data_IF_687187804967
#
_entry.id   IF_687187804967
#
_cell.length_a   1.000
_cell.length_b   1.000
_cell.length_c   1.000
_cell.angle_alpha   90.00
_cell.angle_beta   90.00
_cell.angle_gamma   90.00
#
_symmetry.space_group_name_H-M   'P 1'
#
loop_
_entity.id
_entity.type
_entity.pdbx_description
1 polymer ?
#
# COMPACT_ATOMS: atom_id res chain seq x y z
N UNK A 1 -3.61 -26.03 -12.55
CA UNK A 1 -2.72 -25.63 -12.31
C UNK A 1 -2.89 -24.00 -11.71
N UNK A 2 -3.47 -23.96 -10.44
CA UNK A 2 -3.76 -22.76 -9.96
C UNK A 2 -2.57 -21.82 -9.56
N UNK A 3 -1.94 -20.97 -10.50
CA UNK A 3 -0.95 -20.71 -10.26
C UNK A 3 -0.50 -20.11 -8.36
N UNK A 4 -1.35 -19.60 -7.50
CA UNK A 4 -0.96 -19.58 -6.51
C UNK A 4 -1.07 -18.04 -6.11
N UNK A 5 -1.18 -17.12 -7.19
CA UNK A 5 -1.12 -15.60 -7.69
C UNK A 5 -2.31 -14.99 -6.81
N UNK A 6 -1.83 -13.88 -5.59
CA UNK A 6 -2.63 -12.84 -5.21
C UNK A 6 -2.60 -11.73 -5.94
N UNK A 7 -3.99 -11.27 -6.49
CA UNK A 7 -3.68 -9.90 -7.13
C UNK A 7 -4.34 -8.77 -6.14
N UNK A 8 -3.58 -7.43 -6.32
CA UNK A 8 -4.19 -6.28 -6.40
C UNK A 8 -4.22 -5.07 -7.37
N UNK A 9 -5.13 -4.49 -7.33
CA UNK A 9 -5.74 -3.77 -8.21
C UNK A 9 -6.51 -2.43 -7.83
N UNK A 10 -6.26 -1.07 -8.17
CA UNK A 10 -7.15 -0.53 -7.93
C UNK A 10 -7.91 -0.30 -9.18
N UNK A 11 -9.62 0.16 -9.72
CA UNK A 11 -9.92 -0.10 -10.37
C UNK A 11 -10.65 1.28 -10.94
N UNK A 12 -11.03 1.42 -12.27
CA UNK A 12 -11.67 3.00 -12.84
C UNK A 12 -12.76 2.84 -12.15
N UNK A 13 -13.19 3.91 -12.03
CA UNK A 13 -14.89 4.43 -11.70
C UNK A 13 -15.88 3.58 -11.80
N UNK A 14 -16.17 3.09 -10.81
CA UNK A 14 -17.58 2.25 -10.66
C UNK A 14 -18.62 3.47 -10.57
N UNK A 15 -19.53 3.27 -11.65
CA UNK A 15 -20.54 4.39 -11.71
C UNK A 15 -21.68 3.73 -11.23
N UNK A 16 -22.38 4.58 -10.53
CA UNK A 16 -23.78 4.61 -9.99
C UNK A 16 -24.80 5.73 -10.83
N UNK A 17 -25.04 5.15 -11.74
CA UNK A 17 -25.79 6.27 -13.09
C UNK A 17 -27.14 6.87 -12.02
N UNK A 18 -27.90 6.30 -11.16
CA UNK A 18 -29.19 6.28 -10.17
C UNK A 18 -29.13 7.65 -9.68
N UNK A 19 -27.51 7.61 -9.15
CA UNK A 19 -27.40 8.31 -8.05
C UNK A 19 -26.20 9.85 -8.49
N UNK A 20 -25.81 9.65 -10.01
CA UNK A 20 -24.84 10.53 -10.45
C UNK A 20 -23.69 10.38 -9.70
N UNK A 21 -23.17 9.24 -9.37
CA UNK A 21 -21.93 9.50 -8.43
C UNK A 21 -20.64 8.29 -9.20
N UNK A 22 -19.79 7.80 -8.42
CA UNK A 22 -18.93 7.39 -8.85
C UNK A 22 -18.24 6.90 -7.61
N UNK A 23 -17.74 5.80 -7.40
CA UNK A 23 -17.14 5.06 -6.49
C UNK A 23 -15.85 4.77 -6.45
N UNK A 24 -14.54 4.93 -6.29
CA UNK A 24 -13.28 4.71 -6.46
C UNK A 24 -12.80 3.45 -5.48
N UNK A 25 -12.01 2.29 -6.42
CA UNK A 25 -11.76 1.23 -5.34
C UNK A 25 -10.50 0.66 -5.44
N UNK A 26 -10.14 0.08 -4.69
CA UNK A 26 -8.83 -0.93 -4.40
C UNK A 26 -9.54 -2.09 -4.54
N UNK A 27 -9.18 -3.24 -5.57
CA UNK A 27 -9.12 -4.67 -5.49
C UNK A 27 -8.38 -6.04 -5.07
N UNK A 28 -8.40 -6.13 -3.98
CA UNK A 28 -7.59 -7.37 -3.49
C UNK A 28 -7.81 -8.88 -3.82
N UNK A 29 -7.51 -9.55 -4.59
CA UNK A 29 -8.16 -11.00 -4.44
C UNK A 29 -7.11 -11.86 -4.36
N UNK A 30 -7.28 -12.22 -3.08
CA UNK A 30 -6.40 -13.10 -2.11
C UNK A 30 -6.82 -15.00 -2.28
N UNK A 31 -5.48 -15.50 -2.77
CA UNK A 31 -5.53 -16.80 -2.86
C UNK A 31 -5.14 -17.39 -1.92
N UNK A 32 -5.68 -18.14 -0.91
CA UNK A 32 -6.21 -19.00 -0.29
C UNK A 32 -6.67 -20.18 -0.09
N UNK A 33 -6.07 -21.28 1.10
CA UNK A 33 -6.01 -22.53 1.15
C UNK A 33 -7.27 -23.37 2.45
N UNK A 34 -7.71 -21.71 3.03
CA UNK A 34 -7.77 -22.25 5.01
C UNK A 34 -8.85 -23.13 4.72
N UNK A 35 -9.92 -23.22 3.63
CA UNK A 35 -11.05 -24.44 3.89
C UNK A 35 -10.76 -25.65 3.31
N UNK A 36 -9.59 -26.07 2.76
CA UNK A 36 -9.04 -27.45 2.41
C UNK A 36 -8.93 -27.69 0.88
N UNK A 37 -8.96 -26.49 0.36
CA UNK A 37 -8.81 -26.35 -1.36
C UNK A 37 -8.18 -25.06 -1.89
N UNK A 38 -7.65 -24.67 -2.88
CA UNK A 38 -7.27 -23.51 -3.07
C UNK A 38 -8.85 -22.27 -3.26
N UNK A 39 -8.90 -21.61 -2.74
CA UNK A 39 -9.96 -20.26 -3.06
C UNK A 39 -9.46 -18.96 -3.14
N UNK A 40 -10.13 -18.06 -4.01
CA UNK A 40 -9.94 -16.42 -4.08
C UNK A 40 -10.68 -16.09 -3.14
N UNK A 41 -10.58 -15.28 -1.96
CA UNK A 41 -11.03 -14.34 -1.14
C UNK A 41 -11.11 -12.55 -1.80
N UNK A 42 -12.37 -12.59 -1.87
CA UNK A 42 -11.92 -10.55 -2.54
C UNK A 42 -12.37 -10.20 -1.64
N UNK A 43 -11.28 -9.06 -1.36
CA UNK A 43 -11.46 -7.63 -0.61
C UNK A 43 -11.45 -6.63 -1.38
N UNK A 44 -12.13 -5.66 -0.98
CA UNK A 44 -12.61 -4.56 -1.63
C UNK A 44 -12.41 -3.24 -0.41
N UNK A 45 -11.70 -2.12 -1.39
CA UNK A 45 -11.66 -0.57 -0.01
C UNK A 45 -12.09 0.48 -0.73
N UNK A 46 -13.01 1.01 -0.65
CA UNK A 46 -13.77 2.49 -1.07
C UNK A 46 -12.24 3.76 -0.54
N UNK A 47 -11.96 4.39 -1.42
CA UNK A 47 -11.66 6.17 -1.12
C UNK A 47 -12.74 6.66 -0.32
N UNK A 48 -12.22 7.06 0.26
CA UNK A 48 -13.23 7.70 1.66
C UNK A 48 -13.51 9.32 1.02
N UNK A 49 -12.35 10.00 0.38
CA UNK A 49 -12.48 11.22 -0.11
C UNK A 49 -11.97 11.57 -1.85
N UNK A 50 -12.57 12.38 -2.60
CA UNK A 50 -11.40 12.23 -3.83
C UNK A 50 -10.45 13.58 -3.56
N UNK A 51 -9.22 13.04 -4.34
CA UNK A 51 -8.88 14.04 -4.44
C UNK A 51 -9.44 15.33 -5.00
N UNK A 52 -8.62 16.66 -4.40
CA UNK A 52 -9.08 17.78 -4.86
C UNK A 52 -9.11 17.70 -5.94
N UNK A 53 -7.77 18.06 -7.15
CA UNK A 53 -8.28 17.51 -8.63
C UNK A 53 -9.41 16.77 -9.22
N UNK A 54 -9.27 15.48 -8.59
CA UNK A 54 -10.37 14.33 -8.77
C UNK A 54 -11.96 14.91 -8.75
N UNK A 55 -11.75 15.62 -7.64
CA UNK A 55 -13.41 16.04 -7.61
C UNK A 55 -14.19 17.34 -8.56
N UNK A 56 -12.74 18.31 -9.05
CA UNK A 56 -13.02 19.60 -9.40
C UNK A 56 -13.39 18.82 -10.53
N UNK A 57 -12.47 17.76 -11.62
CA UNK A 57 -12.81 17.07 -12.89
C UNK A 57 -13.92 16.24 -12.73
N UNK A 58 -14.70 15.53 -11.94
CA UNK A 58 -15.64 15.12 -12.07
C UNK A 58 -17.02 15.87 -11.69
N UNK A 59 -16.48 17.25 -11.24
CA UNK A 59 -17.49 18.30 -11.14
C UNK A 59 -17.63 18.53 -12.79
N UNK A 60 -16.95 19.26 -13.18
CA UNK A 60 -16.26 20.37 -14.16
C UNK A 60 -17.17 18.88 -15.65
N UNK A 61 -16.67 17.84 -15.44
CA UNK A 61 -17.30 16.94 -16.77
C UNK A 61 -18.68 16.82 -17.17
N UNK A 62 -19.47 16.23 -15.89
CA UNK A 62 -20.66 15.77 -15.62
C UNK A 62 -21.48 16.32 -14.40
N UNK A 63 -21.28 17.06 -13.27
CA UNK A 63 -21.61 17.07 -12.41
C UNK A 63 -21.46 15.95 -11.35
N UNK A 64 -20.56 14.90 -11.67
CA UNK A 64 -20.64 13.82 -11.06
C UNK A 64 -19.93 13.72 -9.67
N UNK A 65 -20.07 13.11 -8.90
CA UNK A 65 -19.28 13.04 -7.46
C UNK A 65 -18.90 11.72 -7.32
N UNK A 66 -17.70 11.71 -6.22
CA UNK A 66 -17.20 10.58 -5.80
C UNK A 66 -17.43 10.38 -4.35
N UNK A 67 -18.49 9.44 -4.42
CA UNK A 67 -19.15 8.85 -3.08
C UNK A 67 -19.13 6.94 -2.53
N UNK A 68 -18.64 6.77 -1.67
CA UNK A 68 -18.06 5.61 -1.32
C UNK A 68 -19.55 4.75 -1.33
N UNK A 69 -19.49 3.09 -1.86
CA UNK A 69 -20.43 2.48 -1.66
C UNK A 69 -20.94 2.09 -0.04
N UNK A 70 -19.77 2.08 0.45
CA UNK A 70 -19.65 1.90 1.79
C UNK A 70 -19.24 2.69 2.43
N UNK A 71 -19.34 2.91 4.07
CA UNK A 71 -18.30 3.51 5.11
C UNK A 71 -16.94 2.90 5.00
N UNK A 72 -15.87 4.05 4.25
CA UNK A 72 -15.21 4.22 3.94
C UNK A 72 -14.20 3.21 4.95
N UNK A 73 -13.86 2.70 5.15
CA UNK A 73 -12.60 2.05 6.20
C UNK A 73 -11.45 1.59 5.81
N UNK A 74 -10.25 1.78 6.71
CA UNK A 74 -8.89 1.32 6.07
C UNK A 74 -8.20 0.11 7.03
N UNK A 75 -9.00 -1.27 7.06
CA UNK A 75 -8.40 -1.86 7.97
C UNK A 75 -7.47 -2.96 7.52
N UNK A 76 -6.42 -3.92 8.44
CA UNK A 76 -5.36 -4.16 8.20
C UNK A 76 -5.87 -5.36 7.61
N UNK A 77 -5.70 -6.00 6.42
CA UNK A 77 -6.09 -7.23 5.45
C UNK A 77 -4.97 -7.93 6.29
N UNK A 78 -5.11 -9.34 6.44
CA UNK A 78 -4.55 -11.01 6.72
C UNK A 78 -4.72 -11.50 5.89
N UNK A 79 -3.37 -11.73 4.65
CA UNK A 79 -3.01 -13.13 3.90
C UNK A 79 -2.05 -13.93 4.75
N UNK A 80 -2.09 -14.89 4.96
CA UNK A 80 -1.21 -16.18 5.44
C UNK A 80 -0.82 -15.36 6.84
N UNK A 81 0.58 -15.09 6.73
CA UNK A 81 1.66 -14.48 7.40
C UNK A 81 1.86 -12.98 7.41
N UNK A 82 1.43 -12.86 6.41
CA UNK A 82 1.44 -10.99 5.78
C UNK A 82 0.29 -10.04 6.05
N UNK A 83 0.47 -9.08 6.46
CA UNK A 83 -0.46 -7.84 6.92
C UNK A 83 -0.17 -6.63 5.89
N UNK A 84 -1.06 -6.49 5.12
CA UNK A 84 -2.15 -5.19 4.51
C UNK A 84 -2.06 -4.78 4.88
N UNK A 85 -2.07 -3.01 4.14
CA UNK A 85 -2.75 -2.25 4.18
C UNK A 85 -2.97 -1.28 2.72
N UNK A 86 -4.14 -0.12 2.34
CA UNK A 86 -4.40 0.19 1.43
C UNK A 86 -4.76 1.41 1.45
N UNK A 87 -3.79 2.30 0.71
CA UNK A 87 -4.27 3.58 0.53
C UNK A 87 -4.32 3.95 -0.80
N UNK A 88 -5.28 4.94 -1.02
CA UNK A 88 -5.45 5.63 -2.53
C UNK A 88 -4.83 7.07 -2.70
N UNK A 89 -3.91 6.78 -3.16
CA UNK A 89 -3.27 8.31 -3.89
C UNK A 89 -3.72 8.89 -2.79
N UNK A 90 -4.29 10.38 -2.76
CA UNK A 90 -3.94 11.81 -1.66
C UNK A 90 -4.65 10.70 0.02
N UNK A 91 -4.94 9.48 0.24
CA UNK A 91 -5.12 9.31 1.08
C UNK A 91 -3.69 9.15 1.51
N UNK A 92 -2.77 9.19 1.10
CA UNK A 92 -0.97 9.00 1.53
C UNK A 92 -0.70 10.06 1.87
N UNK A 93 -1.39 11.14 2.15
CA UNK A 93 -1.22 12.90 2.50
C UNK A 93 -1.64 12.85 3.76
N UNK A 94 -2.69 12.09 4.37
CA UNK A 94 -3.17 12.18 5.57
C UNK A 94 -2.33 11.36 6.34
N UNK A 95 -1.46 12.08 7.78
CA UNK A 95 -0.98 11.46 8.47
C UNK A 95 -1.41 10.36 9.13
N UNK A 96 -2.71 11.08 9.94
CA UNK A 96 -3.38 10.30 10.67
C UNK A 96 -3.33 8.56 10.41
N UNK A 97 -3.92 8.47 8.98
CA UNK A 97 -3.81 7.24 8.32
C UNK A 97 -2.42 6.32 8.27
N UNK A 98 -1.36 7.20 8.29
CA UNK A 98 -0.23 6.47 7.91
C UNK A 98 0.22 5.98 9.56
N UNK A 99 0.08 7.27 10.66
CA UNK A 99 0.32 6.96 11.73
C UNK A 99 -0.20 5.23 12.56
N UNK A 100 -1.59 5.67 12.12
CA UNK A 100 -2.42 4.87 12.79
C UNK A 100 -1.67 3.31 12.41
N UNK A 101 -1.14 2.51 11.40
CA UNK A 101 -0.63 1.70 10.54
C UNK A 101 0.71 1.09 11.39
N UNK A 102 1.72 2.42 11.93
CA UNK A 102 2.75 2.10 12.78
C UNK A 102 3.10 0.94 13.32
N UNK A 103 3.64 -0.11 13.49
CA UNK A 103 4.18 -1.46 13.63
C UNK A 103 3.32 -2.05 13.64
N UNK A 104 2.28 -1.84 13.11
CA UNK A 104 0.70 -3.14 12.69
C UNK A 104 0.95 -3.47 11.41
N UNK A 105 1.79 -3.54 10.25
CA UNK A 105 1.56 -4.12 8.93
C UNK A 105 3.16 -4.73 8.44
N UNK A 106 3.33 -4.82 7.45
CA UNK A 106 4.44 -5.24 6.90
C UNK A 106 4.48 -4.87 5.54
N UNK A 107 3.27 -4.27 4.94
CA UNK A 107 2.97 -3.64 3.73
C UNK A 107 2.13 -2.95 3.79
N UNK A 108 2.16 -1.97 2.63
CA UNK A 108 1.36 -0.57 2.69
C UNK A 108 1.05 -0.94 1.03
N UNK A 109 0.36 -0.86 0.81
CA UNK A 109 0.23 -1.04 -0.98
C UNK A 109 -0.97 0.71 -1.62
N UNK A 110 -0.03 1.18 -2.00
CA UNK A 110 -0.50 2.76 -2.51
C UNK A 110 -0.71 2.75 -4.04
N UNK A 111 -2.66 2.68 -4.34
CA UNK A 111 -2.64 2.71 -6.20
C UNK A 111 -2.90 3.94 -5.88
N UNK A 112 -2.24 4.62 -7.31
CA UNK A 112 -1.89 6.12 -7.66
C UNK A 112 -2.32 6.17 -9.04
N UNK A 113 -2.77 7.31 -8.95
CA UNK A 113 -3.09 8.02 -10.97
C UNK A 113 -2.56 9.47 -10.42
N UNK A 114 -1.45 9.66 -10.35
CA UNK A 114 -0.85 11.04 -9.54
C UNK A 114 0.43 11.88 -10.47
N UNK A 115 0.01 12.85 -11.24
CA UNK A 115 1.39 13.75 -11.69
C UNK A 115 2.66 14.29 -10.76
N UNK A 116 2.00 14.69 -9.85
CA UNK A 116 3.30 14.85 -9.05
C UNK A 116 4.17 13.90 -8.10
N UNK A 117 5.05 13.44 -8.61
CA UNK A 117 5.74 11.86 -8.50
C UNK A 117 6.65 12.71 -7.84
N UNK A 118 7.22 13.63 -7.64
CA UNK A 118 8.52 14.15 -6.43
C UNK A 118 7.84 14.22 -4.76
N UNK A 119 6.67 14.70 -4.88
CA UNK A 119 6.32 14.98 -3.47
C UNK A 119 5.79 13.62 -2.79
N UNK A 120 5.13 12.91 -3.66
CA UNK A 120 4.65 11.52 -3.23
C UNK A 120 5.92 10.57 -3.40
N UNK A 121 7.03 10.58 -4.21
CA UNK A 121 8.20 10.24 -3.58
C UNK A 121 8.61 10.67 -2.02
N UNK A 122 8.56 11.74 -1.84
CA UNK A 122 9.33 12.10 -0.56
C UNK A 122 8.09 11.63 0.45
N UNK A 123 6.94 11.26 -0.04
CA UNK A 123 5.82 11.02 1.24
C UNK A 123 6.39 9.43 1.31
N UNK A 124 6.45 8.35 -0.02
CA UNK A 124 6.78 7.21 -0.04
C UNK A 124 7.82 6.83 1.19
N UNK A 125 8.95 7.83 0.77
CA UNK A 125 10.04 7.57 1.78
C UNK A 125 9.79 8.21 3.49
N UNK A 126 9.52 9.03 3.49
CA UNK A 126 8.59 9.15 5.17
C UNK A 126 8.05 8.15 5.25
N UNK A 127 6.94 7.78 4.44
CA UNK A 127 5.99 6.68 4.94
C UNK A 127 6.49 5.39 5.39
N UNK A 128 7.64 5.00 4.22
CA UNK A 128 8.72 3.46 4.80
C UNK A 128 9.31 3.78 6.52
N UNK A 129 10.12 5.06 7.03
CA UNK A 129 10.48 4.90 7.96
C UNK A 129 9.21 5.58 9.26
N UNK A 130 8.47 6.43 8.71
CA UNK A 130 7.20 6.74 9.64
C UNK A 130 6.93 5.37 10.39
N UNK A 131 5.86 4.43 9.28
CA UNK A 131 5.30 3.38 9.50
C UNK A 131 6.34 1.92 10.10
N UNK A 132 7.24 2.03 9.47
CA UNK A 132 8.84 1.20 9.07
C UNK A 132 7.64 -0.58 8.44
N UNK A 133 7.60 -0.01 7.57
CA UNK A 133 7.21 -1.11 6.79
C UNK A 133 7.85 -1.11 5.31
N UNK A 134 7.20 -1.82 4.15
CA UNK A 134 7.54 -1.85 2.92
C UNK A 134 6.13 -1.17 2.42
N UNK A 135 6.65 0.38 1.67
CA UNK A 135 5.57 0.82 0.65
C UNK A 135 5.47 0.27 -0.82
N UNK A 136 4.45 -0.23 -1.19
CA UNK A 136 4.17 -0.43 -2.49
C UNK A 136 3.53 0.76 -3.48
N UNK A 137 4.18 1.74 -3.68
CA UNK A 137 3.65 2.31 -4.68
C UNK A 137 3.34 1.77 -6.28
N UNK A 138 2.07 2.00 -6.71
CA UNK A 138 1.99 1.58 -8.00
C UNK A 138 0.80 2.68 -8.83
N UNK A 139 1.84 3.52 -9.55
CA UNK A 139 1.56 4.78 -10.44
C UNK A 139 1.17 4.22 -11.69
N UNK A 140 0.09 5.25 -12.44
CA UNK A 140 -0.44 5.21 -13.44
C UNK A 140 0.88 5.39 -14.71
N UNK A 141 0.48 4.62 -15.52
CA UNK A 141 2.32 4.35 -16.66
C UNK A 141 2.52 5.79 -17.23
N UNK A 142 1.93 6.50 -17.15
CA UNK A 142 1.15 7.93 -18.10
C UNK A 142 2.90 8.83 -16.92
N UNK A 143 2.79 8.42 -15.76
CA UNK A 143 3.48 9.55 -14.87
C UNK A 143 4.52 8.39 -13.99
N UNK A 144 4.24 7.02 -13.93
CA UNK A 144 5.43 6.07 -13.61
C UNK A 144 5.74 6.62 -12.33
N UNK A 145 7.04 5.77 -11.61
CA UNK A 145 7.58 6.16 -10.44
C UNK A 145 6.95 5.23 -9.42
N UNK A 146 6.14 4.30 -10.02
CA UNK A 146 5.90 2.85 -9.52
C UNK A 146 7.34 2.33 -9.02
N UNK A 147 7.26 1.89 -7.53
CA UNK A 147 8.17 1.47 -6.73
C UNK A 147 7.87 0.83 -5.42
N UNK A 148 8.81 -0.05 -4.77
CA UNK A 148 8.79 -0.52 -3.41
C UNK A 148 10.02 -0.08 -2.37
N UNK A 149 9.22 0.42 -1.98
CA UNK A 149 10.54 0.70 -0.82
C UNK A 149 10.58 -0.20 0.11
N UNK A 150 11.26 -0.01 1.14
CA UNK A 150 11.95 -0.45 2.41
C UNK A 150 12.49 0.36 3.25
N UNK A 151 12.81 0.36 4.88
CA UNK A 151 12.76 0.70 5.71
C UNK A 151 14.69 0.52 5.93
N UNK A 152 15.34 0.65 5.08
CA UNK A 152 16.50 0.50 4.18
C UNK A 152 17.51 1.02 4.99
N UNK A 153 18.56 0.66 5.87
CA UNK A 153 19.55 1.21 5.99
C UNK A 153 20.49 2.28 5.41
N UNK A 154 21.20 1.20 4.31
CA UNK A 154 21.85 1.71 3.11
C UNK A 154 21.14 2.04 1.99
N UNK A 155 21.43 2.86 0.70
CA UNK A 155 20.74 4.04 -0.20
C UNK A 155 20.08 2.64 -0.63
N UNK A 156 21.15 1.69 -1.40
CA UNK A 156 20.33 0.56 -2.14
C UNK A 156 19.60 -0.08 -1.87
N UNK A 157 19.72 -0.71 -0.42
CA UNK A 157 18.78 -1.27 0.48
C UNK A 157 17.24 -0.65 -0.15
N UNK A 158 16.89 0.37 -0.12
CA UNK A 158 15.52 1.32 0.11
C UNK A 158 14.76 0.79 -0.80
N UNK A 159 15.56 1.29 -2.04
CA UNK A 159 14.01 1.06 -3.22
C UNK A 159 14.63 -0.49 -3.54
N UNK A 160 13.47 -1.38 -3.35
CA UNK A 160 14.03 -2.77 -3.66
C UNK A 160 13.66 -2.61 -5.25
N UNK A 161 12.60 -2.01 -5.90
CA UNK A 161 12.23 -1.60 -6.88
C UNK A 161 11.64 -0.19 -6.90
N UNK A 162 11.96 0.67 -8.24
CA UNK A 162 11.99 1.62 -9.09
C UNK A 162 12.05 1.75 -10.34
N UNK A 163 10.35 1.85 -10.89
CA UNK A 163 10.50 2.21 -12.48
C UNK A 163 9.75 3.71 -12.61
N UNK A 164 10.62 4.45 -13.67
CA UNK A 164 10.30 5.57 -14.37
C UNK A 164 9.51 5.10 -15.49
N UNK A 165 7.90 6.20 -15.85
CA UNK A 165 7.17 6.12 -16.71
C UNK A 165 7.87 5.53 -18.15
N UNK A 166 7.32 5.14 -19.36
CA UNK A 166 7.58 4.57 -20.61
C UNK A 166 6.61 4.91 -21.40
N UNK A 167 7.18 4.38 -22.72
CA UNK A 167 5.64 4.10 -23.64
C UNK A 167 5.01 2.98 -23.86
N UNK A 168 5.81 2.17 -23.05
CA UNK A 168 5.63 0.73 -23.29
C UNK A 168 4.82 0.04 -21.28
N UNK A 169 3.95 -0.74 -21.80
CA UNK A 169 3.84 -1.61 -20.44
C UNK A 169 5.29 -2.57 -19.58
N UNK A 170 5.58 -2.19 -18.80
CA UNK A 170 6.28 -2.93 -18.40
C UNK A 170 6.27 -3.90 -16.42
N UNK A 171 6.57 -5.07 -16.09
CA UNK A 171 6.36 -6.04 -15.07
C UNK A 171 7.95 -5.80 -14.81
N UNK A 172 7.54 -5.54 -13.14
CA UNK A 172 8.92 -5.81 -12.11
C UNK A 172 9.22 -6.82 -11.01
N UNK A 173 10.00 -7.29 -10.72
CA UNK A 173 9.82 -8.45 -9.62
C UNK A 173 10.68 -8.04 -8.58
N UNK A 174 9.84 -7.53 -7.38
CA UNK A 174 11.13 -7.56 -6.23
C UNK A 174 10.62 -8.21 -5.23
N UNK A 175 11.81 -8.51 -4.10
CA UNK A 175 11.41 -9.76 -2.78
C UNK A 175 11.18 -8.74 -1.56
N UNK A 176 10.51 -9.13 -0.59
CA UNK A 176 9.99 -8.33 -0.14
C UNK A 176 10.28 -8.81 1.42
N UNK A 177 11.28 -8.80 1.96
CA UNK A 177 12.20 -9.84 2.89
C UNK A 177 11.63 -9.59 4.68
N UNK A 178 10.14 -9.85 4.41
CA UNK A 178 9.43 -10.04 5.72
C UNK A 178 9.79 -10.11 6.95
N UNK A 179 10.47 -11.22 6.66
CA UNK A 179 10.84 -11.98 8.36
C UNK A 179 12.24 -11.35 8.56
N UNK A 180 12.93 -10.34 7.91
CA UNK A 180 14.20 -9.90 8.30
C UNK A 180 13.64 -8.57 9.07
N UNK A 181 12.57 -8.05 8.41
CA UNK A 181 12.37 -7.05 8.92
C UNK A 181 11.43 -7.12 9.87
N UNK A 182 10.70 -8.22 10.71
CA UNK A 182 9.85 -8.47 11.78
C UNK A 182 11.13 -8.86 12.99
N UNK A 183 11.92 -9.71 12.40
CA UNK A 183 13.00 -10.13 13.41
C UNK A 183 13.98 -8.81 14.49
N UNK A 184 14.17 -8.07 12.78
CA UNK A 184 14.76 -6.40 13.32
C UNK A 184 14.13 -5.66 14.40
N UNK A 185 12.71 -5.56 14.04
CA UNK A 185 11.36 -4.91 14.63
C UNK A 185 11.44 -5.90 16.11
N UNK A 186 11.30 -6.76 16.23
CA UNK A 186 11.21 -7.61 17.62
C UNK A 186 12.37 -7.79 18.85
N UNK A 187 13.34 -6.88 18.06
CA UNK A 187 14.39 -6.97 18.85
C UNK A 187 14.73 -5.67 20.05
N UNK A 188 14.31 -6.02 21.14
CA UNK A 188 14.87 -5.18 21.98
C UNK A 188 15.64 -4.12 21.82
N UNK A 189 16.93 -4.01 20.96
CA UNK A 189 17.54 -2.57 20.84
C UNK A 189 18.06 -3.00 19.09
N UNK A 190 17.60 -2.23 18.10
CA UNK A 190 17.77 -2.55 16.84
C UNK A 190 18.96 -1.98 16.71
N UNK A 191 20.07 -3.36 16.36
CA UNK A 191 21.26 -3.51 16.16
C UNK A 191 21.87 -2.34 15.04
N UNK A 192 22.83 -1.69 15.62
CA UNK A 192 23.44 -0.71 14.92
C UNK A 192 24.42 -0.97 13.24
N UNK A 193 24.39 -2.08 13.07
CA UNK A 193 24.96 -3.12 12.27
C UNK A 193 23.50 -3.54 10.61
N UNK A 194 22.43 -3.54 11.52
CA UNK A 194 21.08 -3.95 10.81
C UNK A 194 20.86 -3.64 9.13
N UNK A 195 20.68 -4.72 8.61
CA UNK A 195 20.17 -4.10 7.06
C UNK A 195 18.84 -2.88 6.95
N UNK A 196 18.31 -2.72 8.36
CA UNK A 196 17.42 -1.64 7.66
C UNK A 196 17.63 0.09 8.98
N UNK A 197 17.26 0.63 8.94
CA UNK A 197 16.71 1.97 9.71
C UNK A 197 16.37 1.54 11.16
N UNK A 198 17.12 2.17 12.15
CA UNK A 198 16.47 2.26 13.41
C UNK A 198 14.81 2.34 13.34
N UNK A 199 14.10 1.94 13.92
CA UNK A 199 12.55 2.15 14.22
C UNK A 199 12.53 3.21 14.57
N UNK A 200 11.63 4.45 14.16
CA UNK A 200 10.67 5.55 14.75
C UNK A 200 10.87 5.56 15.96
N UNK A 201 10.56 6.80 16.67
CA UNK A 201 10.53 7.04 18.19
C UNK A 201 8.69 6.53 18.40
N UNK A 202 8.48 6.18 19.52
CA UNK A 202 7.41 5.12 19.67
C UNK A 202 6.69 4.30 19.02
N UNK A 203 7.50 3.36 18.23
CA UNK A 203 7.15 2.21 17.80
C UNK A 203 6.63 1.03 18.43
N UNK A 204 5.88 0.70 18.21
CA UNK A 204 5.71 -0.63 18.94
C UNK A 204 4.96 -1.92 17.97
N UNK A 205 5.80 -2.98 17.84
CA UNK A 205 5.51 -3.83 16.84
C UNK A 205 3.69 -4.88 17.45
N UNK A 206 3.17 -4.86 16.83
CA UNK A 206 1.95 -5.58 17.06
C UNK A 206 2.58 -7.04 17.27
N UNK A 207 1.77 -7.54 18.52
CA UNK A 207 1.64 -9.18 18.69
C UNK A 207 1.79 -9.97 17.79
N UNK A 208 0.97 -10.35 16.93
CA UNK A 208 0.53 -10.96 15.95
C UNK A 208 1.80 -10.95 14.67
N UNK A 209 3.02 -9.68 14.47
CA UNK A 209 3.88 -9.66 13.94
C UNK A 209 5.77 -9.81 14.88
N UNK A 210 4.93 -10.50 16.06
CA UNK A 210 6.50 -10.33 16.86
C UNK A 210 7.18 -11.83 16.46
N UNK A 211 8.43 -11.91 16.27
CA UNK A 211 9.21 -12.91 16.15
C UNK A 211 9.69 -12.99 17.30
N UNK A 212 10.29 -14.63 17.76
CA UNK A 212 10.64 -15.00 18.96
C UNK A 212 11.61 -15.28 18.04
N UNK A 213 12.93 -15.63 18.92
CA UNK A 213 14.22 -15.95 18.13
C UNK A 213 13.91 -17.45 19.16
N UNK A 214 14.16 -18.52 17.89
CA UNK A 214 14.22 -20.14 18.07
C UNK A 214 15.53 -20.52 18.82
#
# INVERSE_FOLDING_TARGET
>A
MHRGISLLAGVEYIHDNSKNTVSNQIWASFVTDCIGFPVSMIYRQDKGRPALHEAEELHNKAGIQLQPESKPTKPIVNHGDVYFAFLMCSELTNIDFRASLRGKIDVLVVPEWNQDTETFGTLVEATAVDIHAFIVQCNNRLYGDSRVRAPGKEPWMRDVVRVKGGDEDYYVIGTLEIHNLRAFQSSYVSKADGQFKPVPDGFEISDSRKTYPM
#
